data_IF_325632958799
#
_entry.id   IF_325632958799
#
_cell.length_a   1.000
_cell.length_b   1.000
_cell.length_c   1.000
_cell.angle_alpha   90.00
_cell.angle_beta   90.00
_cell.angle_gamma   90.00
#
_symmetry.space_group_name_H-M   'P 1'
#
loop_
_entity.id
_entity.type
_entity.pdbx_description
1 polymer ?
#
# COMPACT_ATOMS: atom_id res chain seq x y z
N UNK A 1 -6.53 -21.65 13.70
CA UNK A 1 -5.34 -21.70 14.41
C UNK A 1 -4.59 -20.12 13.65
N UNK A 2 -4.78 -19.22 14.61
CA UNK A 2 -4.56 -17.61 14.49
C UNK A 2 -2.92 -18.11 13.95
N UNK A 3 -2.64 -16.61 13.29
CA UNK A 3 -1.37 -16.91 12.21
C UNK A 3 -1.45 -15.27 12.39
N UNK A 4 -0.62 -15.28 13.70
CA UNK A 4 -0.18 -13.38 13.28
C UNK A 4 0.15 -13.24 12.36
N UNK A 5 0.29 -11.46 11.96
CA UNK A 5 0.92 -11.09 10.93
C UNK A 5 2.55 -10.99 11.01
N UNK A 6 3.40 -10.93 10.57
CA UNK A 6 5.07 -10.57 10.55
C UNK A 6 4.67 -9.12 10.01
N UNK A 7 5.13 -8.40 11.54
CA UNK A 7 5.35 -6.51 10.99
C UNK A 7 6.43 -6.29 11.73
N UNK A 8 7.26 -4.91 10.49
CA UNK A 8 8.19 -4.33 11.87
C UNK A 8 7.91 -3.87 12.80
N UNK A 9 8.29 -3.73 14.07
CA UNK A 9 8.25 -3.09 15.39
C UNK A 9 9.31 -2.73 15.90
N UNK A 10 10.62 -2.77 15.22
CA UNK A 10 11.86 -2.03 15.39
C UNK A 10 11.97 -0.67 14.56
N UNK A 11 12.69 0.58 15.04
CA UNK A 11 12.77 1.53 14.38
C UNK A 11 14.39 1.61 13.72
N UNK A 12 14.33 2.50 12.59
CA UNK A 12 13.40 2.92 11.83
C UNK A 12 12.81 1.85 11.07
N UNK A 13 11.08 2.39 10.94
CA UNK A 13 10.65 1.38 9.83
C UNK A 13 10.51 2.02 8.40
N UNK A 14 10.54 1.75 7.21
CA UNK A 14 11.26 2.53 6.54
C UNK A 14 9.37 1.93 5.24
N UNK A 15 9.06 3.37 4.89
CA UNK A 15 7.70 3.36 4.48
C UNK A 15 8.01 3.57 2.97
N UNK A 16 6.46 3.79 2.21
CA UNK A 16 6.51 4.15 1.08
C UNK A 16 5.03 4.57 0.90
N UNK A 17 5.26 5.45 0.39
CA UNK A 17 3.53 6.26 -0.13
C UNK A 17 3.63 6.35 -1.43
N UNK A 18 2.38 6.71 -1.90
CA UNK A 18 2.12 6.88 -3.29
C UNK A 18 1.38 8.38 -3.84
N UNK A 19 2.23 9.07 -4.25
CA UNK A 19 1.57 10.22 -4.84
C UNK A 19 0.98 9.76 -6.30
N UNK A 20 -0.03 10.96 -6.40
CA UNK A 20 -0.49 11.30 -8.04
C UNK A 20 0.05 10.95 -9.13
N UNK A 21 -0.41 10.00 -9.84
CA UNK A 21 0.25 9.58 -11.21
C UNK A 21 1.40 8.76 -10.63
N UNK A 22 1.82 8.38 -9.46
CA UNK A 22 2.06 6.87 -9.16
C UNK A 22 3.72 7.12 -9.10
N UNK A 23 3.65 8.62 -8.55
CA UNK A 23 4.90 8.58 -8.08
C UNK A 23 5.08 8.19 -6.29
N UNK A 24 6.27 8.10 -6.09
CA UNK A 24 6.37 6.90 -4.62
C UNK A 24 7.41 7.77 -3.72
N UNK A 25 6.90 8.36 -2.79
CA UNK A 25 7.59 8.71 -1.36
C UNK A 25 7.57 8.28 -0.12
N UNK A 26 9.29 8.31 -0.36
CA UNK A 26 10.03 7.40 0.80
C UNK A 26 10.49 7.80 1.53
N UNK A 27 10.03 7.51 3.20
CA UNK A 27 9.97 8.00 4.39
C UNK A 27 10.23 6.71 5.81
N UNK A 28 10.41 7.46 6.98
CA UNK A 28 11.11 6.57 7.77
C UNK A 28 10.34 6.65 8.51
N UNK A 29 9.82 6.07 9.68
CA UNK A 29 9.04 6.20 10.86
C UNK A 29 10.36 5.93 11.83
N UNK A 30 9.95 6.84 12.66
CA UNK A 30 11.27 6.62 13.94
C UNK A 30 10.69 6.58 14.83
N UNK A 31 11.51 6.72 16.37
CA UNK A 31 10.72 6.70 17.66
C UNK A 31 10.91 7.96 17.62
N UNK A 32 10.15 8.18 18.91
CA UNK A 32 9.95 10.08 19.60
C UNK A 32 11.48 10.17 20.17
N UNK A 33 12.09 9.01 21.25
CA UNK A 33 13.39 9.86 21.31
C UNK A 33 14.09 10.03 20.67
N UNK A 34 14.51 9.07 19.64
CA UNK A 34 15.70 9.57 18.33
C UNK A 34 14.80 11.18 17.88
N UNK A 35 13.88 11.15 17.72
CA UNK A 35 13.05 12.48 16.90
C UNK A 35 14.08 13.52 17.88
N UNK A 36 13.65 13.15 18.99
CA UNK A 36 13.67 14.76 20.33
C UNK A 36 15.52 14.49 20.44
N UNK A 37 16.10 13.56 20.40
CA UNK A 37 17.91 13.57 20.10
C UNK A 37 18.00 14.35 18.90
N UNK A 38 17.71 13.90 17.91
CA UNK A 38 17.84 14.62 16.64
C UNK A 38 17.99 15.79 16.09
N UNK A 39 16.44 16.45 17.20
CA UNK A 39 16.15 17.70 17.03
C UNK A 39 16.82 18.78 18.18
N UNK A 40 17.59 18.42 18.61
CA UNK A 40 18.29 18.48 20.24
C UNK A 40 18.78 20.15 19.88
N UNK A 41 18.20 21.24 20.31
CA UNK A 41 18.33 22.84 19.87
C UNK A 41 18.20 22.96 18.77
N UNK A 42 17.25 22.69 18.08
CA UNK A 42 17.17 22.95 16.33
C UNK A 42 15.76 23.59 16.60
N UNK A 43 15.40 24.69 16.34
CA UNK A 43 14.31 25.56 16.28
C UNK A 43 13.20 24.95 15.15
N UNK A 44 12.06 25.02 15.92
CA UNK A 44 10.40 24.12 14.80
C UNK A 44 10.48 25.10 13.96
N UNK A 45 10.15 24.49 12.88
CA UNK A 45 9.85 25.41 11.68
C UNK A 45 8.44 25.52 11.47
N UNK A 46 7.35 26.29 10.54
CA UNK A 46 6.33 26.43 10.27
C UNK A 46 5.64 26.48 8.49
N UNK A 47 5.39 25.21 8.48
CA UNK A 47 4.80 25.40 6.45
C UNK A 47 3.96 26.09 6.78
N UNK A 48 3.47 26.53 5.84
CA UNK A 48 1.70 26.72 5.07
C UNK A 48 1.97 25.81 3.84
N UNK A 49 0.87 24.52 4.22
CA UNK A 49 0.53 23.52 3.17
C UNK A 49 -0.38 24.10 2.11
N UNK A 50 -1.06 23.80 1.44
CA UNK A 50 -2.18 24.13 0.47
C UNK A 50 -3.06 24.27 1.32
N UNK A 51 -4.38 24.89 1.10
CA UNK A 51 -5.60 25.36 1.81
C UNK A 51 -5.31 26.06 3.33
N UNK A 52 -4.06 26.66 3.65
CA UNK A 52 -3.93 27.43 4.36
C UNK A 52 -3.82 26.56 5.91
N UNK A 53 -3.56 25.47 5.48
CA UNK A 53 -3.51 24.60 6.93
C UNK A 53 -1.85 24.61 7.38
N UNK A 54 -1.61 25.06 8.77
CA UNK A 54 -0.09 24.94 9.26
C UNK A 54 0.34 23.86 9.86
N UNK A 55 1.47 23.68 9.70
CA UNK A 55 2.06 22.15 10.27
C UNK A 55 3.98 22.52 10.48
N UNK A 56 4.30 21.97 11.38
CA UNK A 56 5.85 22.12 12.14
C UNK A 56 6.70 20.97 11.66
N UNK A 57 7.42 21.12 11.88
CA UNK A 57 8.35 20.24 11.25
C UNK A 57 10.31 20.89 11.90
N UNK A 58 11.31 20.13 11.69
CA UNK A 58 12.60 20.16 11.92
C UNK A 58 13.33 20.14 11.20
N UNK A 59 13.74 21.12 10.23
CA UNK A 59 15.43 20.67 9.49
C UNK A 59 16.26 20.54 10.27
N UNK A 60 17.09 19.34 9.41
CA UNK A 60 18.21 19.11 9.74
C UNK A 60 19.51 19.40 8.90
N UNK A 61 20.48 19.60 9.94
CA UNK A 61 21.69 19.87 9.02
C UNK A 61 22.17 19.50 7.81
N UNK A 62 21.64 17.79 7.68
CA UNK A 62 21.73 17.12 6.05
C UNK A 62 20.99 17.33 5.15
N UNK A 63 19.84 18.00 5.45
CA UNK A 63 18.37 18.62 4.96
C UNK A 63 17.67 18.03 4.87
N UNK A 64 17.53 16.56 5.80
CA UNK A 64 16.24 15.93 5.63
C UNK A 64 15.10 16.50 6.97
N UNK A 65 14.14 16.14 7.17
CA UNK A 65 12.85 16.89 7.90
C UNK A 65 12.45 15.65 8.42
N UNK A 66 12.04 16.16 9.94
CA UNK A 66 11.24 15.40 11.18
C UNK A 66 9.90 15.77 11.12
N UNK A 67 8.56 15.46 11.07
CA UNK A 67 7.84 16.04 11.06
C UNK A 67 7.34 16.34 12.57
N UNK A 68 6.52 17.17 12.88
CA UNK A 68 6.11 17.33 14.69
C UNK A 68 5.61 16.30 15.40
N UNK A 69 6.94 16.38 16.34
CA UNK A 69 7.14 15.43 17.28
C UNK A 69 5.63 15.70 18.15
N UNK A 70 4.57 14.86 18.09
CA UNK A 70 3.36 14.39 18.34
C UNK A 70 3.29 12.95 19.59
N UNK A 71 3.60 12.06 18.54
CA UNK A 71 3.07 11.22 19.01
C UNK A 71 4.38 10.28 19.35
N UNK A 72 4.47 8.82 19.55
CA UNK A 72 5.33 8.01 19.75
C UNK A 72 6.34 7.68 19.08
N UNK A 73 5.48 7.64 17.49
CA UNK A 73 6.18 7.51 16.41
C UNK A 73 6.31 8.89 15.42
N UNK A 74 7.49 8.78 14.79
CA UNK A 74 7.78 10.50 13.83
C UNK A 74 8.08 10.36 12.75
N UNK A 75 7.61 10.88 11.71
CA UNK A 75 8.22 10.67 10.22
C UNK A 75 9.82 11.26 10.20
N UNK A 76 10.51 10.87 9.35
CA UNK A 76 11.70 11.94 8.99
C UNK A 76 11.45 11.34 7.29
N UNK A 77 11.91 12.95 6.72
CA UNK A 77 11.52 12.86 5.25
C UNK A 77 12.99 13.09 4.84
N UNK A 78 13.13 12.21 3.29
CA UNK A 78 14.77 12.51 2.92
C UNK A 78 14.85 14.34 2.77
N UNK A 79 14.09 14.83 2.44
CA UNK A 79 14.09 16.44 2.17
C UNK A 79 13.17 17.16 2.31
N UNK A 80 12.44 18.66 2.16
CA UNK A 80 11.69 19.10 2.83
C UNK A 80 10.15 18.92 1.33
N UNK A 81 11.14 18.95 -0.04
CA UNK A 81 10.29 18.78 -0.94
C UNK A 81 9.31 17.26 -0.57
N UNK A 82 9.76 16.35 -0.09
CA UNK A 82 9.14 15.02 0.32
C UNK A 82 8.22 15.15 1.17
N UNK A 83 8.44 15.88 2.18
CA UNK A 83 7.76 16.15 3.77
C UNK A 83 6.52 16.78 2.69
N UNK A 84 6.63 18.24 1.61
CA UNK A 84 5.48 19.12 1.79
C UNK A 84 4.66 17.83 0.63
N UNK A 85 4.96 17.60 -0.35
CA UNK A 85 4.19 16.51 -1.13
C UNK A 85 3.45 15.95 -0.30
N UNK A 86 4.12 15.08 0.91
CA UNK A 86 3.16 14.23 1.79
C UNK A 86 2.03 14.44 2.53
N UNK A 87 2.10 16.05 2.83
CA UNK A 87 1.29 16.79 3.43
C UNK A 87 0.33 17.63 2.25
N UNK A 88 0.27 17.94 1.34
CA UNK A 88 -0.43 18.08 -0.34
C UNK A 88 -1.20 16.92 -0.12
N UNK A 89 -0.93 15.74 -0.34
CA UNK A 89 -1.33 14.20 -0.73
C UNK A 89 -2.67 14.33 0.37
N UNK A 90 -2.31 14.51 1.98
CA UNK A 90 -3.00 14.02 2.60
C UNK A 90 -4.10 15.31 3.02
N UNK A 91 -3.89 15.85 2.57
CA UNK A 91 -4.86 17.25 2.56
C UNK A 91 -5.45 16.95 1.28
N UNK A 92 -5.48 16.58 0.13
CA UNK A 92 -6.07 16.10 -1.05
C UNK A 92 -7.08 15.20 -0.81
N UNK A 93 -6.33 14.02 -0.31
CA UNK A 93 -7.00 12.85 0.37
C UNK A 93 -8.18 13.45 0.95
N UNK A 94 -7.97 14.18 1.97
CA UNK A 94 -9.15 14.35 3.23
C UNK A 94 -10.46 15.15 2.61
N UNK A 95 -9.98 15.71 1.59
CA UNK A 95 -10.93 16.89 0.43
C UNK A 95 -11.62 15.72 -0.15
N UNK A 96 -11.13 15.32 -0.82
CA UNK A 96 -11.62 14.28 -1.46
C UNK A 96 -12.62 13.35 -0.93
N UNK A 97 -12.42 12.58 0.13
CA UNK A 97 -13.41 11.87 0.98
C UNK A 97 -14.64 13.16 1.77
N UNK A 98 -14.79 14.24 1.84
CA UNK A 98 -15.05 14.76 2.21
C UNK A 98 -16.30 15.36 0.85
N UNK A 99 -15.82 15.26 -0.07
CA UNK A 99 -16.74 15.48 -1.53
C UNK A 99 -17.26 14.33 -1.87
N UNK A 100 -17.01 12.67 -0.88
CA UNK A 100 -18.12 11.45 -1.22
C UNK A 100 -16.86 10.79 -2.66
N UNK A 101 -16.05 11.75 -3.01
CA UNK A 101 -14.51 10.69 -3.84
C UNK A 101 -14.26 9.85 -2.50
N UNK A 102 -14.98 8.88 -2.55
CA UNK A 102 -13.89 7.83 -1.84
C UNK A 102 -13.22 7.00 -2.79
N UNK A 103 -12.77 7.88 -3.65
CA UNK A 103 -11.93 6.93 -4.80
C UNK A 103 -10.81 5.97 -4.50
N UNK A 104 -10.17 5.41 -5.03
CA UNK A 104 -9.71 4.35 -5.04
C UNK A 104 -8.38 4.80 -5.20
N UNK A 105 -8.18 5.56 -3.65
CA UNK A 105 -6.61 6.28 -3.18
C UNK A 105 -5.82 5.22 -3.16
N UNK A 106 -6.42 4.03 -2.37
CA UNK A 106 -5.78 2.99 -2.33
C UNK A 106 -4.94 2.31 -3.18
N UNK A 107 -5.35 2.48 -4.38
CA UNK A 107 -4.57 1.87 -5.79
C UNK A 107 -3.46 2.57 -6.38
N UNK A 108 -3.43 3.85 -5.49
CA UNK A 108 -2.98 5.33 -6.31
C UNK A 108 -1.42 4.34 -6.42
N UNK A 109 -0.39 4.76 -7.75
CA UNK A 109 0.51 4.40 -8.12
C UNK A 109 1.08 3.05 -7.64
N UNK A 110 -0.01 2.03 -7.33
CA UNK A 110 0.15 0.47 -7.69
C UNK A 110 -0.01 -0.43 -8.80
N UNK A 111 -0.49 0.18 -9.62
CA UNK A 111 -0.57 -0.58 -11.14
C UNK A 111 -0.15 0.36 -12.20
N UNK A 112 1.10 0.15 -12.62
CA UNK A 112 2.28 0.51 -13.27
C UNK A 112 1.76 0.07 -15.03
N UNK A 113 0.70 -0.84 -14.67
CA UNK A 113 0.49 -1.10 -16.54
C UNK A 113 -0.56 -0.28 -16.87
N UNK A 114 -1.46 0.63 -16.20
CA UNK A 114 -2.40 1.57 -16.21
C UNK A 114 -3.69 0.66 -16.81
N UNK A 115 -4.17 0.93 -17.79
CA UNK A 115 -5.66 0.35 -18.18
C UNK A 115 -4.98 -1.04 -19.29
N UNK A 116 -3.95 -1.41 -19.36
CA UNK A 116 -3.08 -2.51 -19.82
C UNK A 116 -2.77 -3.39 -18.88
N UNK A 117 -3.19 -3.69 -18.12
CA UNK A 117 -3.28 -4.53 -16.89
C UNK A 117 -3.22 -5.92 -17.10
N UNK A 118 -4.31 -6.18 -17.75
CA UNK A 118 -5.00 -7.78 -17.81
C UNK A 118 -3.97 -8.39 -19.11
N UNK A 119 -3.37 -7.45 -20.11
CA UNK A 119 -1.93 -8.14 -20.90
C UNK A 119 -1.04 -8.95 -20.05
N UNK A 120 -0.57 -8.33 -18.71
CA UNK A 120 0.21 -8.44 -17.83
C UNK A 120 -0.53 -9.70 -16.92
N UNK A 121 -1.22 -9.82 -16.49
CA UNK A 121 -2.06 -10.99 -15.76
C UNK A 121 -1.21 -12.21 -15.58
N UNK A 122 -0.75 -12.95 -16.75
CA UNK A 122 0.03 -14.05 -17.26
C UNK A 122 1.37 -14.05 -16.80
N UNK A 123 2.28 -13.01 -16.67
CA UNK A 123 3.77 -12.52 -16.08
C UNK A 123 3.88 -12.26 -15.33
N UNK A 124 2.67 -11.75 -14.23
CA UNK A 124 2.57 -11.19 -12.86
C UNK A 124 2.14 -12.57 -12.08
N UNK A 125 1.44 -13.66 -12.81
CA UNK A 125 1.16 -14.75 -11.78
C UNK A 125 2.66 -15.51 -11.89
N UNK A 126 3.28 -15.30 -13.23
CA UNK A 126 4.76 -16.37 -13.18
C UNK A 126 5.46 -16.18 -12.37
N UNK A 127 5.68 -15.03 -12.03
CA UNK A 127 6.71 -14.54 -11.23
C UNK A 127 6.65 -14.41 -9.43
N UNK A 128 5.43 -14.66 -8.65
CA UNK A 128 4.64 -14.90 -7.85
C UNK A 128 5.16 -16.00 -6.92
N UNK A 129 5.22 -17.24 -7.44
CA UNK A 129 6.26 -18.01 -6.93
C UNK A 129 7.44 -17.94 -6.13
N UNK A 130 8.39 -17.09 -7.28
CA UNK A 130 9.90 -16.44 -6.59
C UNK A 130 9.16 -15.63 -5.64
N UNK A 131 8.91 -14.41 -5.39
CA UNK A 131 8.35 -13.33 -4.54
C UNK A 131 7.84 -13.89 -3.11
N UNK A 132 6.93 -15.19 -3.35
CA UNK A 132 6.93 -16.04 -2.11
C UNK A 132 8.03 -16.98 -1.07
N UNK A 133 8.67 -16.59 -2.05
CA UNK A 133 9.51 -18.47 -1.86
C UNK A 133 9.25 -19.26 -1.72
N UNK A 134 8.45 -19.87 -2.80
CA UNK A 134 6.76 -20.91 -2.98
C UNK A 134 7.65 -22.12 -4.43
N UNK A 135 6.92 -23.29 -3.92
CA UNK A 135 7.22 -23.90 -4.96
C UNK A 135 6.15 -23.68 -6.29
N UNK A 136 6.53 -23.37 -7.28
CA UNK A 136 5.77 -22.99 -8.49
C UNK A 136 4.27 -24.15 -8.60
N UNK A 137 4.37 -24.98 -8.64
CA UNK A 137 3.37 -26.16 -8.13
C UNK A 137 2.34 -26.04 -7.23
N UNK A 138 2.58 -25.26 -6.61
CA UNK A 138 1.72 -24.66 -5.77
C UNK A 138 0.46 -23.77 -6.31
N UNK A 139 0.97 -23.06 -7.32
CA UNK A 139 0.30 -21.98 -7.78
C UNK A 139 -0.71 -22.49 -9.44
N UNK A 140 -1.38 -23.66 -8.84
CA UNK A 140 -1.96 -24.61 -10.23
C UNK A 140 -3.58 -23.61 -10.44
N UNK A 141 -3.94 -22.65 -10.07
CA UNK A 141 -4.96 -22.10 -10.34
C UNK A 141 -6.42 -22.71 -10.05
N UNK A 142 -6.45 -23.59 -8.45
CA UNK A 142 -7.38 -24.26 -7.84
C UNK A 142 -7.60 -22.90 -6.43
N UNK A 143 -9.13 -22.98 -6.16
CA UNK A 143 -9.20 -22.02 -5.37
C UNK A 143 -8.53 -22.51 -3.89
N UNK A 144 -8.24 -23.84 -3.48
CA UNK A 144 -7.45 -24.53 -2.73
C UNK A 144 -6.11 -24.14 -2.76
N UNK A 145 -5.59 -23.32 -3.96
CA UNK A 145 -4.21 -23.24 -3.64
C UNK A 145 -3.90 -21.57 -3.24
N UNK A 146 -5.25 -20.68 -2.88
CA UNK A 146 -5.23 -19.73 -2.09
C UNK A 146 -4.92 -19.97 -0.68
N UNK A 147 -5.47 -21.04 -0.44
CA UNK A 147 -5.37 -21.70 1.65
C UNK A 147 -3.69 -21.77 1.59
N UNK A 148 -3.17 -23.19 0.35
CA UNK A 148 -1.63 -22.77 0.89
C UNK A 148 -0.86 -21.30 0.71
N UNK A 149 -1.03 -20.26 -0.30
CA UNK A 149 -0.54 -19.14 -0.74
C UNK A 149 -0.57 -18.14 0.84
N UNK A 150 -1.55 -18.84 1.67
CA UNK A 150 -1.27 -17.95 3.05
C UNK A 150 -0.59 -18.10 3.88
N UNK A 151 -0.18 -19.14 3.78
CA UNK A 151 1.21 -19.65 4.62
C UNK A 151 2.18 -19.36 4.00
N UNK A 152 2.57 -19.30 2.84
CA UNK A 152 3.78 -18.91 2.58
C UNK A 152 3.71 -17.40 2.33
N UNK A 153 3.02 -16.62 2.18
CA UNK A 153 2.77 -14.96 2.69
C UNK A 153 3.03 -14.97 4.50
N UNK A 154 2.62 -15.67 5.27
CA UNK A 154 3.05 -15.51 6.88
C UNK A 154 4.02 -15.66 7.11
N UNK A 155 4.73 -16.05 6.19
CA UNK A 155 6.39 -16.61 6.63
C UNK A 155 6.87 -15.38 6.77
N UNK A 156 6.37 -14.31 5.57
CA UNK A 156 7.49 -13.18 5.12
C UNK A 156 7.14 -12.06 5.97
N UNK A 157 8.07 -11.03 6.60
CA UNK A 157 8.19 -9.71 7.28
C UNK A 157 7.16 -8.83 6.33
N UNK A 158 5.71 -8.55 6.65
CA UNK A 158 5.17 -7.50 6.17
C UNK A 158 5.57 -6.29 5.81
N UNK A 159 6.84 -5.75 4.86
CA UNK A 159 7.15 -4.40 5.19
C UNK A 159 6.54 -4.03 3.49
N UNK A 160 6.57 -2.54 3.69
CA UNK A 160 6.18 -1.83 2.89
C UNK A 160 6.58 -2.21 1.18
N UNK A 161 7.73 -2.38 1.36
CA UNK A 161 8.76 -2.95 0.08
C UNK A 161 8.26 -4.56 -0.01
N UNK A 162 8.17 -5.70 0.42
CA UNK A 162 7.72 -6.45 0.05
C UNK A 162 5.67 -6.61 -0.38
N UNK A 163 4.99 -5.81 0.45
CA UNK A 163 3.99 -5.75 -0.27
C UNK A 163 3.91 -4.66 -1.15
N UNK A 164 4.74 -4.34 -1.94
CA UNK A 164 4.96 -3.06 -3.44
C UNK A 164 5.24 -4.47 -3.88
N UNK A 165 6.05 -4.92 -4.14
CA UNK A 165 6.46 -6.25 -4.96
C UNK A 165 5.25 -7.67 -4.80
N UNK A 166 4.80 -7.91 -4.06
CA UNK A 166 4.09 -9.20 -4.17
C UNK A 166 2.49 -8.88 -4.74
N UNK A 167 1.94 -7.11 -4.13
CA UNK A 167 0.26 -7.01 -3.73
C UNK A 167 -0.30 -6.97 -5.58
N UNK A 168 0.52 -6.77 -6.50
CA UNK A 168 0.38 -6.91 -8.16
C UNK A 168 0.40 -8.24 -8.59
N UNK A 169 0.99 -8.94 -8.55
CA UNK A 169 1.03 -10.58 -8.70
C UNK A 169 -0.12 -11.15 -8.24
N UNK A 170 0.01 -10.84 -6.52
CA UNK A 170 -1.34 -11.69 -6.19
C UNK A 170 -2.38 -11.23 -6.17
N UNK A 171 -2.33 -10.06 -6.39
CA UNK A 171 -3.73 -9.60 -7.48
C UNK A 171 -4.21 -10.29 -8.49
N UNK A 172 -3.19 -10.76 -9.55
CA UNK A 172 -3.38 -10.91 -11.01
C UNK A 172 -3.86 -12.79 -10.51
N UNK A 173 -2.99 -13.35 -9.22
CA UNK A 173 -3.28 -14.55 -9.42
C UNK A 173 -4.72 -14.45 -8.93
N UNK A 174 -5.17 -14.24 -7.67
CA UNK A 174 -6.43 -14.30 -7.05
C UNK A 174 -7.47 -14.33 -8.39
N UNK A 175 -7.53 -12.90 -8.68
CA UNK A 175 -8.37 -12.46 -10.35
C UNK A 175 -8.69 -13.46 -10.86
N UNK A 176 -6.85 -14.30 -11.17
CA UNK A 176 -7.24 -15.13 -12.49
C UNK A 176 -8.42 -16.19 -11.68
N UNK A 177 -7.94 -16.72 -10.67
CA UNK A 177 -9.01 -18.02 -10.14
C UNK A 177 -10.08 -17.88 -9.75
N UNK A 178 -10.59 -16.14 -9.50
CA UNK A 178 -11.99 -15.86 -9.41
C UNK A 178 -12.70 -16.22 -11.20
N UNK A 179 -11.93 -15.58 -11.87
CA UNK A 179 -12.61 -15.90 -13.48
C UNK A 179 -12.85 -17.09 -13.89
N UNK A 180 -11.45 -18.00 -13.10
CA UNK A 180 -12.00 -19.74 -13.99
C UNK A 180 -13.03 -19.89 -13.69
N UNK A 181 -13.36 -20.25 -12.07
CA UNK A 181 -13.93 -20.70 -11.22
C UNK A 181 -15.47 -19.96 -10.94
N UNK A 182 -15.56 -18.53 -11.42
CA UNK A 182 -16.66 -18.06 -10.68
C UNK A 182 -17.35 -17.30 -12.39
N UNK A 183 -16.41 -16.97 -13.08
CA UNK A 183 -16.61 -16.19 -13.99
C UNK A 183 -16.38 -14.61 -13.99
N UNK A 184 -17.16 -13.59 -15.05
CA UNK A 184 -16.62 -12.39 -15.07
C UNK A 184 -15.39 -11.97 -15.48
N UNK A 185 -15.00 -10.77 -15.94
CA UNK A 185 -13.84 -10.31 -16.65
C UNK A 185 -13.21 -9.42 -15.52
N UNK A 186 -12.10 -8.85 -16.07
CA UNK A 186 -10.92 -7.50 -15.62
C UNK A 186 -11.87 -6.42 -16.18
N UNK A 187 -11.98 -5.69 -15.01
CA UNK A 187 -12.38 -4.54 -15.12
C UNK A 187 -11.59 -3.54 -14.43
N UNK A 188 -11.09 -2.24 -15.58
CA UNK A 188 -10.18 -1.05 -15.43
C UNK A 188 -11.14 0.14 -14.51
N UNK A 189 -11.14 0.07 -13.35
CA UNK A 189 -11.72 1.79 -13.12
C UNK A 189 -10.60 2.48 -13.32
N UNK A 190 -10.77 4.40 -14.20
CA UNK A 190 -10.16 5.18 -14.01
C UNK A 190 -10.52 6.14 -12.99
N UNK A 191 -9.78 6.44 -11.60
CA UNK A 191 -9.56 7.15 -10.46
C UNK A 191 -9.02 8.51 -11.44
N UNK A 192 -9.72 9.72 -11.18
CA UNK A 192 -9.64 10.88 -11.78
C UNK A 192 -8.78 11.61 -10.62
N UNK A 193 -9.46 11.56 -9.53
CA UNK A 193 -8.47 12.30 -8.72
C UNK A 193 -6.92 12.10 -8.50
N UNK A 194 -6.50 10.96 -8.64
CA UNK A 194 -5.01 10.69 -8.62
C UNK A 194 -4.64 9.89 -9.94
N UNK A 195 -5.18 10.33 -11.10
CA UNK A 195 -4.68 9.79 -12.00
C UNK A 195 -4.24 8.34 -11.94
N UNK A 196 -4.80 7.14 -12.21
CA UNK A 196 -4.51 6.03 -11.76
C UNK A 196 -5.77 5.16 -12.50
N UNK A 197 -5.36 3.93 -12.81
CA UNK A 197 -6.20 2.61 -13.37
C UNK A 197 -5.75 1.73 -11.76
N UNK A 198 -6.92 1.31 -11.94
CA UNK A 198 -7.17 0.11 -10.54
C UNK A 198 -7.73 -1.05 -11.35
N UNK A 199 -7.01 -1.91 -11.48
CA UNK A 199 -7.94 -3.51 -11.81
C UNK A 199 -8.93 -3.87 -10.74
N UNK A 200 -10.22 -4.37 -11.25
CA UNK A 200 -10.81 -5.22 -10.74
C UNK A 200 -11.64 -6.21 -11.41
N UNK A 201 -12.68 -7.13 -10.60
CA UNK A 201 -13.20 -7.76 -11.51
C UNK A 201 -15.11 -7.16 -11.24
N UNK A 202 -15.51 -7.61 -12.65
CA UNK A 202 -17.13 -7.25 -12.76
C UNK A 202 -17.51 -8.81 -13.10
N UNK A 203 -17.87 -9.13 -12.35
CA UNK A 203 -19.10 -10.22 -12.54
C UNK A 203 -20.24 -10.44 -13.31
N UNK A 204 -20.23 -11.67 -13.71
CA UNK A 204 -21.02 -11.59 -14.75
C UNK A 204 -23.11 -10.78 -15.25
N UNK A 205 -22.93 -10.32 -13.82
CA UNK A 205 -24.47 -9.70 -13.25
C UNK A 205 -23.96 -8.13 -13.38
N UNK A 206 -22.91 -7.73 -13.83
CA UNK A 206 -22.39 -6.28 -13.75
C UNK A 206 -21.82 -5.84 -12.43
N UNK A 207 -21.74 -6.63 -11.37
CA UNK A 207 -21.42 -6.10 -9.81
C UNK A 207 -19.49 -5.84 -10.02
N UNK A 208 -19.14 -4.84 -9.50
CA UNK A 208 -17.78 -4.59 -9.06
C UNK A 208 -17.50 -5.41 -7.73
N UNK A 209 -16.43 -6.13 -7.85
CA UNK A 209 -15.42 -6.73 -6.11
C UNK A 209 -14.86 -6.39 -5.55
N UNK A 210 -14.31 -5.36 -5.74
CA UNK A 210 -13.09 -4.38 -5.58
C UNK A 210 -12.11 -5.27 -4.56
N UNK A 211 -11.74 -6.43 -5.07
CA UNK A 211 -10.98 -7.63 -4.36
C UNK A 211 -9.83 -6.97 -4.04
N UNK A 212 -9.12 -5.70 -4.51
CA UNK A 212 -7.70 -4.96 -4.02
C UNK A 212 -8.00 -4.51 -3.04
N UNK A 213 -9.38 -4.22 -2.03
CA UNK A 213 -9.17 -3.90 -0.85
C UNK A 213 -9.04 -4.51 0.67
N UNK A 214 -9.81 -5.43 0.53
CA UNK A 214 -9.11 -7.30 1.60
C UNK A 214 -7.50 -7.03 1.33
N UNK A 215 -7.17 -7.27 0.02
CA UNK A 215 -5.45 -7.75 0.06
C UNK A 215 -4.92 -6.86 0.56
N UNK A 216 -5.09 -5.11 0.15
CA UNK A 216 -4.25 -4.09 0.93
C UNK A 216 -4.22 -4.10 2.67
N UNK A 217 -5.28 -4.83 2.66
CA UNK A 217 -5.88 -4.98 4.98
C UNK A 217 -4.66 -6.40 4.79
N UNK A 218 -4.72 -7.53 4.10
CA UNK A 218 -3.22 -8.34 4.18
C UNK A 218 -2.23 -7.86 4.36
N UNK A 219 -1.95 -7.45 3.07
CA UNK A 219 -0.55 -6.71 3.23
C UNK A 219 -0.07 -5.69 4.14
N UNK A 220 -0.81 -4.45 4.55
CA UNK A 220 -0.84 -3.59 5.57
C UNK A 220 0.08 -3.55 6.43
N UNK A 221 1.58 -3.39 6.13
CA UNK A 221 2.67 -3.43 6.99
C UNK A 221 2.55 -2.59 8.35
N UNK A 222 1.24 -1.87 8.67
CA UNK A 222 0.66 -1.17 10.12
C UNK A 222 -0.01 -1.39 10.88
N UNK A 223 -0.65 -2.63 10.50
CA UNK A 223 -1.36 -2.72 11.79
C UNK A 223 -1.04 -4.77 12.07
N UNK A 224 -1.02 -4.85 13.25
CA UNK A 224 -1.13 -6.46 13.86
C UNK A 224 -2.53 -6.93 13.05
N UNK A 225 -2.94 -7.39 12.00
CA UNK A 225 -4.59 -7.73 12.16
C UNK A 225 -5.38 -8.78 12.88
N UNK A 226 -6.37 -8.17 14.02
CA UNK A 226 -6.82 -9.13 15.04
C UNK A 226 -8.18 -9.85 14.28
N UNK A 227 -8.24 -9.81 13.65
CA UNK A 227 -9.09 -11.34 12.27
C UNK A 227 -7.98 -11.34 11.24
N UNK A 228 -8.37 -12.92 10.95
CA UNK A 228 -7.89 -13.53 9.72
C UNK A 228 -8.90 -13.02 8.38
N UNK A 229 -8.18 -12.48 7.35
CA UNK A 229 -8.78 -12.67 6.07
C UNK A 229 -7.80 -13.26 5.49
N UNK A 230 -8.72 -14.36 4.63
CA UNK A 230 -7.93 -15.05 3.85
C UNK A 230 -7.73 -14.66 2.49
N UNK A 231 -6.97 -15.13 2.15
CA UNK A 231 -6.68 -14.95 0.40
C UNK A 231 -7.85 -15.82 -0.36
N UNK A 232 -8.67 -17.40 0.09
CA UNK A 232 -9.28 -18.20 0.08
C UNK A 232 -10.36 -17.08 0.15
N UNK A 233 -10.83 -16.07 0.96
CA UNK A 233 -12.12 -15.57 1.14
C UNK A 233 -12.35 -14.52 -0.22
N UNK A 234 -11.32 -14.42 -0.90
CA UNK A 234 -11.53 -13.11 -1.76
C UNK A 234 -12.07 -14.28 -3.10
N UNK A 235 -12.34 -15.25 -3.24
CA UNK A 235 -13.15 -16.31 -4.41
C UNK A 235 -13.97 -16.82 -3.34
#
# INVERSE_FOLDING_TARGET
MYIAKHIPNTYPIHRIHYLKGGRKLYYDIISRAEAENLTAGLEQRLIRIAAGRERYYYLLSDGSVISEIRYEEVNKFASFQDFADFEDYHLATYRAVQEGNIGINQMCGRNPYGAQFPEHVDELCSILPALLNAPARLFNNTPDSLSRLDHYLYQHLITDYFAEEVFLPLLAYIGRIHILHLGGAWHMVYDKVWDNWAPDIQTADGRLLMIYNPLLEILDSREEGECWITLKSLV
#
